data_IF_027871521095
#
_entry.id   IF_027871521095
#
_cell.length_a   1.000
_cell.length_b   1.000
_cell.length_c   1.000
_cell.angle_alpha   90.00
_cell.angle_beta   90.00
_cell.angle_gamma   90.00
#
_symmetry.space_group_name_H-M   'P 1'
#
loop_
_entity.id
_entity.type
_entity.pdbx_description
1 polymer ?
#
# COMPACT_ATOMS: atom_id res chain seq x y z
N UNK A 1 -16.01 3.87 -14.03
CA UNK A 1 -15.46 5.15 -12.92
C UNK A 1 -14.19 5.26 -13.47
N UNK A 2 -13.65 6.62 -13.09
CA UNK A 2 -12.17 7.03 -13.23
C UNK A 2 -11.07 6.28 -11.41
N UNK A 3 -10.16 5.28 -12.38
CA UNK A 3 -9.71 5.30 -10.73
C UNK A 3 -8.73 6.61 -9.99
N UNK A 4 -8.85 6.23 -9.06
CA UNK A 4 -7.96 7.54 -8.15
C UNK A 4 -6.47 6.84 -7.39
N UNK A 5 -6.90 5.74 -7.48
CA UNK A 5 -5.29 4.82 -6.89
C UNK A 5 -4.71 4.38 -8.20
N UNK A 6 -3.94 4.00 -8.16
CA UNK A 6 -3.37 2.97 -8.61
C UNK A 6 -1.98 1.44 -8.44
N UNK A 7 -2.60 0.05 -8.68
CA UNK A 7 -1.52 -0.50 -7.47
C UNK A 7 -1.02 -1.32 -9.00
N UNK A 8 0.40 -1.48 -8.75
CA UNK A 8 1.69 -1.65 -9.78
C UNK A 8 2.48 -2.73 -9.12
N UNK A 9 2.22 -3.65 -9.67
CA UNK A 9 3.09 -4.77 -8.88
C UNK A 9 4.41 -5.13 -10.21
N UNK A 10 5.62 -5.98 -10.12
CA UNK A 10 6.83 -5.95 -10.78
C UNK A 10 6.14 -7.59 -11.71
N UNK A 11 5.44 -8.12 -10.94
CA UNK A 11 5.35 -9.83 -11.65
C UNK A 11 3.71 -10.01 -11.05
N UNK A 12 2.52 -11.07 -11.77
CA UNK A 12 1.50 -11.10 -10.88
C UNK A 12 1.74 -12.28 -9.92
N UNK A 13 3.07 -13.11 -9.65
CA UNK A 13 3.26 -13.38 -8.57
C UNK A 13 3.47 -12.87 -7.10
N UNK A 14 3.43 -11.31 -7.15
CA UNK A 14 2.89 -10.84 -6.25
C UNK A 14 1.74 -10.51 -5.94
N UNK A 15 0.49 -10.90 -6.09
CA UNK A 15 -0.84 -10.60 -6.54
C UNK A 15 -1.44 -10.73 -5.03
N UNK A 16 -1.16 -11.94 -4.58
CA UNK A 16 -1.13 -12.61 -3.16
C UNK A 16 -1.03 -11.53 -1.85
N UNK A 17 -0.09 -10.82 -2.17
CA UNK A 17 0.34 -9.50 -1.21
C UNK A 17 -0.89 -8.83 -0.94
N UNK A 18 -1.57 -7.99 -2.21
CA UNK A 18 -1.80 -6.55 -2.71
C UNK A 18 -3.17 -7.11 -2.86
N UNK A 19 -3.48 -8.60 -2.58
CA UNK A 19 -4.96 -8.74 -2.57
C UNK A 19 -5.82 -7.76 -1.56
N UNK A 20 -4.64 -7.44 -0.21
CA UNK A 20 -5.19 -6.68 0.73
C UNK A 20 -5.34 -6.07 0.27
N UNK A 21 -5.02 -4.83 -0.44
CA UNK A 21 -5.03 -3.15 -0.92
C UNK A 21 -6.06 -3.27 -1.82
N UNK A 22 -6.07 -4.00 -3.02
CA UNK A 22 -7.68 -4.48 -3.06
C UNK A 22 -8.71 -4.80 -2.10
N UNK A 23 -9.21 -5.39 -1.73
CA UNK A 23 -9.88 -5.97 -0.87
C UNK A 23 -10.49 -4.63 0.36
N UNK A 24 -9.48 -3.88 0.47
CA UNK A 24 -9.72 -2.51 1.35
C UNK A 24 -10.35 -1.48 0.54
N UNK A 25 -9.65 -1.16 -0.52
CA UNK A 25 -10.17 0.00 -1.93
C UNK A 25 -12.14 -0.59 -1.95
N UNK A 26 -12.28 -1.56 -2.44
CA UNK A 26 -13.67 -2.12 -2.52
C UNK A 26 -14.47 -1.86 -1.52
N UNK A 27 -14.18 -2.12 0.35
CA UNK A 27 -14.80 -2.11 0.95
C UNK A 27 -15.10 -0.28 1.36
N UNK A 28 -13.85 0.38 1.07
CA UNK A 28 -13.92 1.73 1.20
C UNK A 28 -14.65 2.49 -0.16
N UNK A 29 -15.41 1.84 -1.16
CA UNK A 29 -15.35 2.32 -2.26
C UNK A 29 -14.77 3.02 -3.27
N UNK A 30 -13.61 3.04 -2.98
CA UNK A 30 -12.18 3.37 -3.58
C UNK A 30 -11.78 3.04 -5.23
N UNK A 31 -12.12 4.14 -6.27
CA UNK A 31 -11.63 3.41 -7.39
C UNK A 31 -10.49 3.26 -7.73
N UNK A 32 -10.24 2.16 -8.03
CA UNK A 32 -8.78 1.93 -8.55
C UNK A 32 -8.48 1.17 -9.72
N UNK A 33 -7.05 0.92 -9.94
CA UNK A 33 -6.44 -0.30 -11.33
C UNK A 33 -5.35 -0.83 -10.66
N UNK A 34 -5.05 -2.00 -11.17
CA UNK A 34 -4.06 -2.98 -11.13
C UNK A 34 -3.42 -2.97 -11.90
N UNK A 35 -2.23 -3.43 -12.22
CA UNK A 35 -1.29 -3.37 -13.47
C UNK A 35 0.20 -3.95 -13.34
N UNK A 36 0.56 -5.07 -13.87
CA UNK A 36 1.48 -5.95 -13.49
C UNK A 36 2.75 -5.30 -14.84
N UNK A 37 3.85 -5.07 -14.10
CA UNK A 37 5.10 -4.18 -15.09
C UNK A 37 6.14 -3.87 -14.38
N UNK A 38 7.27 -4.66 -15.19
CA UNK A 38 8.61 -4.65 -14.25
C UNK A 38 9.55 -3.31 -14.72
N UNK A 39 10.24 -3.16 -13.91
CA UNK A 39 11.28 -2.02 -14.00
C UNK A 39 12.59 -2.60 -14.83
N UNK A 40 12.70 -4.08 -14.37
CA UNK A 40 13.71 -4.35 -14.90
C UNK A 40 13.37 -5.71 -16.68
N UNK A 41 12.20 -5.33 -16.45
CA UNK A 41 11.52 -6.48 -17.72
C UNK A 41 11.07 -5.40 -19.27
N UNK A 42 10.41 -4.56 -18.02
CA UNK A 42 9.25 -3.98 -19.09
C UNK A 42 9.67 -2.06 -19.07
N UNK A 43 10.83 -1.46 -18.75
CA UNK A 43 11.23 -0.24 -18.21
C UNK A 43 10.36 0.64 -18.76
N UNK A 44 10.59 1.04 -20.50
CA UNK A 44 9.46 1.92 -21.15
C UNK A 44 8.03 1.94 -20.50
N UNK A 45 7.38 0.72 -20.94
CA UNK A 45 6.27 0.70 -20.20
C UNK A 45 5.75 1.69 -18.89
N UNK A 46 6.71 0.96 -17.87
CA UNK A 46 6.96 1.49 -16.27
C UNK A 46 6.76 3.30 -16.71
N UNK A 47 8.28 3.15 -17.45
CA UNK A 47 7.62 5.29 -17.42
C UNK A 47 7.11 5.95 -17.81
N UNK A 48 6.52 5.12 -19.29
CA UNK A 48 4.98 5.73 -19.70
C UNK A 48 3.65 5.27 -18.53
N UNK A 49 3.68 4.01 -17.83
CA UNK A 49 2.70 4.30 -16.82
C UNK A 49 2.57 5.61 -15.89
N UNK A 50 3.81 5.94 -15.77
CA UNK A 50 3.91 6.69 -14.44
C UNK A 50 3.22 8.29 -14.87
N UNK A 51 4.34 8.42 -16.49
CA UNK A 51 4.02 10.31 -16.90
C UNK A 51 2.50 10.17 -17.26
N UNK A 52 1.77 9.05 -17.25
CA UNK A 52 0.64 8.84 -17.93
C UNK A 52 -0.46 9.02 -16.57
N UNK A 53 -0.11 8.15 -15.33
CA UNK A 53 -1.00 8.16 -14.48
C UNK A 53 -1.77 9.01 -13.79
N UNK A 54 -1.25 10.54 -13.66
CA UNK A 54 -2.13 11.65 -13.26
C UNK A 54 -2.91 11.98 -14.55
N UNK A 55 -3.30 12.22 -16.03
CA UNK A 55 -3.84 12.46 -16.72
C UNK A 55 -4.87 10.95 -17.05
N UNK A 56 -4.85 9.74 -16.51
CA UNK A 56 -5.67 9.18 -16.06
C UNK A 56 -6.88 9.20 -14.83
N UNK A 57 -6.86 10.32 -14.43
CA UNK A 57 -6.96 10.37 -12.82
C UNK A 57 -6.89 9.99 -11.60
N UNK A 58 -5.31 9.11 -11.88
CA UNK A 58 -4.61 8.68 -10.43
C UNK A 58 -4.19 9.63 -9.35
N UNK A 59 -3.80 9.69 -8.15
CA UNK A 59 -3.76 10.93 -7.00
C UNK A 59 -2.65 9.94 -6.11
N UNK A 60 -2.45 8.55 -6.05
CA UNK A 60 -1.82 7.71 -5.67
C UNK A 60 -1.52 6.82 -6.21
N UNK A 61 0.30 6.38 -6.19
CA UNK A 61 -0.04 5.58 -6.91
C UNK A 61 0.93 4.09 -5.62
N UNK A 62 0.46 2.35 -5.52
CA UNK A 62 1.33 1.81 -4.91
C UNK A 62 1.24 0.68 -5.61
N UNK A 63 3.27 0.71 -5.34
CA UNK A 63 3.93 0.11 -6.41
C UNK A 63 4.53 -1.41 -5.30
N UNK A 64 4.37 -2.18 -5.76
CA UNK A 64 5.18 -3.72 -5.07
C UNK A 64 5.72 -4.06 -5.85
N UNK A 65 7.38 -4.15 -4.94
CA UNK A 65 8.68 -5.02 -5.52
C UNK A 65 9.11 -6.33 -4.44
N UNK A 66 9.77 -6.87 -5.23
CA UNK A 66 10.34 -7.86 -4.24
C UNK A 66 11.98 -7.88 -4.91
N UNK A 67 12.94 -8.55 -4.18
CA UNK A 67 14.39 -8.07 -4.86
C UNK A 67 14.95 -7.35 -4.41
N UNK A 68 16.14 -6.85 -5.39
CA UNK A 68 16.23 -5.55 -5.99
C UNK A 68 15.18 -4.38 -6.53
N UNK A 69 13.99 -4.01 -5.61
CA UNK A 69 13.07 -3.79 -5.90
C UNK A 69 12.83 -2.37 -6.31
N UNK A 70 13.52 -2.53 -7.41
CA UNK A 70 13.56 -1.13 -8.65
C UNK A 70 11.63 -0.27 -9.02
N UNK A 71 11.07 -1.19 -9.36
CA UNK A 71 10.36 -0.34 -9.70
C UNK A 71 9.55 0.82 -8.62
N UNK A 72 9.22 0.63 -7.51
CA UNK A 72 8.93 1.97 -6.43
C UNK A 72 9.52 3.40 -6.56
N UNK A 73 10.93 3.30 -6.79
CA UNK A 73 11.76 4.36 -7.42
C UNK A 73 11.90 4.85 -8.71
N UNK A 74 11.84 4.10 -9.67
CA UNK A 74 11.31 3.84 -11.03
C UNK A 74 10.35 4.88 -11.39
N UNK A 75 9.27 4.41 -10.54
CA UNK A 75 7.83 5.18 -10.64
C UNK A 75 7.76 6.73 -10.11
N UNK A 76 8.45 6.74 -8.95
CA UNK A 76 8.89 7.88 -8.05
C UNK A 76 9.56 9.54 -8.97
N UNK A 77 10.63 8.15 -10.31
CA UNK A 77 11.31 9.82 -10.56
C UNK A 77 10.37 9.72 -11.62
N UNK A 78 9.32 9.24 -12.36
CA UNK A 78 8.53 9.60 -13.66
C UNK A 78 7.62 10.31 -13.20
N UNK A 79 7.12 10.64 -11.92
CA UNK A 79 5.38 10.86 -11.83
C UNK A 79 5.74 12.38 -10.14
N UNK A 80 4.72 12.85 -10.50
CA UNK A 80 5.03 13.77 -9.10
C UNK A 80 3.69 13.57 -8.30
N UNK A 81 3.25 12.97 -8.66
CA UNK A 81 2.48 11.90 -7.69
C UNK A 81 2.68 11.06 -6.24
N UNK A 82 2.02 10.74 -5.75
CA UNK A 82 2.64 10.40 -4.15
C UNK A 82 2.81 8.90 -4.53
N UNK A 83 4.18 8.22 -4.60
CA UNK A 83 4.17 6.90 -4.21
C UNK A 83 4.48 6.02 -2.89
N UNK A 84 3.54 5.34 -3.08
CA UNK A 84 3.80 4.35 -1.85
C UNK A 84 4.83 2.84 -1.90
N UNK A 85 5.56 2.13 -1.64
CA UNK A 85 6.40 1.33 -1.78
C UNK A 85 6.12 0.15 -0.61
N UNK A 86 5.85 -1.16 -1.31
CA UNK A 86 5.13 -2.69 -0.95
C UNK A 86 6.40 -3.02 -0.34
N UNK A 87 7.38 -3.59 0.36
CA UNK A 87 8.49 -4.37 -0.27
C UNK A 87 7.65 -5.68 -0.03
N UNK A 88 8.13 -6.73 -0.79
CA UNK A 88 7.48 -7.70 -1.31
C UNK A 88 8.76 -9.03 -0.49
N UNK A 89 8.10 -10.05 0.31
CA UNK A 89 8.70 -10.83 0.87
C UNK A 89 9.73 -11.45 0.11
N UNK A 90 10.95 -12.22 -0.65
CA UNK A 90 11.29 -12.98 -1.56
C UNK A 90 12.89 -13.37 -0.30
N UNK A 91 14.05 -13.24 -1.06
CA UNK A 91 15.38 -13.85 -0.66
C UNK A 91 15.43 -13.24 0.52
N UNK A 92 16.13 -12.89 1.76
CA UNK A 92 16.18 -12.44 2.71
C UNK A 92 15.11 -11.97 3.57
N UNK A 93 13.99 -12.75 3.75
CA UNK A 93 12.86 -12.43 3.76
C UNK A 93 12.49 -10.89 3.71
N UNK A 94 12.52 -10.19 2.46
CA UNK A 94 12.11 -9.00 2.41
C UNK A 94 12.77 -8.13 2.73
N UNK A 95 13.78 -8.11 3.62
CA UNK A 95 14.95 -7.02 4.32
C UNK A 95 15.68 -6.35 2.58
N UNK A 96 16.06 -7.05 2.00
CA UNK A 96 16.66 -6.61 0.27
C UNK A 96 16.03 -5.64 -0.48
N UNK A 97 14.34 -6.07 -0.67
CA UNK A 97 13.49 -5.34 -0.91
C UNK A 97 12.91 -4.17 -0.41
N UNK A 98 12.97 -3.88 1.02
CA UNK A 98 12.53 -3.07 1.96
C UNK A 98 14.38 -2.12 1.89
N UNK A 99 15.32 -2.50 1.96
CA UNK A 99 15.95 -1.73 1.76
C UNK A 99 16.44 -0.43 0.62
N UNK A 100 16.28 -1.83 -0.65
CA UNK A 100 16.25 -1.16 -2.14
C UNK A 100 15.10 -0.05 -2.43
N UNK A 101 14.08 0.00 -1.73
CA UNK A 101 12.71 0.76 -1.61
C UNK A 101 12.79 2.37 -1.00
N UNK A 102 13.54 1.77 0.49
CA UNK A 102 13.38 2.91 1.24
C UNK A 102 14.83 3.81 1.26
N UNK A 103 16.01 3.64 0.52
CA UNK A 103 16.86 3.95 0.14
C UNK A 103 17.04 5.20 -0.86
N UNK A 104 16.11 5.79 -0.91
CA UNK A 104 15.67 7.02 -1.97
C UNK A 104 16.57 8.34 -2.10
N UNK A 105 17.22 8.59 -3.21
CA UNK A 105 18.10 10.02 -3.04
C UNK A 105 17.10 11.27 -2.81
N UNK A 106 17.84 12.64 -1.75
CA UNK A 106 16.83 13.36 -2.05
C UNK A 106 16.73 13.87 -3.24
N UNK A 107 14.90 14.44 -3.07
CA UNK A 107 14.58 15.07 -4.41
C UNK A 107 13.61 13.71 -4.73
N UNK A 108 13.61 12.57 -4.45
CA UNK A 108 12.80 11.36 -5.08
C UNK A 108 12.41 10.47 -3.83
N UNK A 109 11.42 11.17 -2.91
CA UNK A 109 11.03 10.11 -1.96
C UNK A 109 9.90 8.88 -2.49
N UNK A 110 9.71 7.96 -1.37
CA UNK A 110 8.84 6.78 -1.95
C UNK A 110 8.76 6.35 -0.32
N UNK A 111 7.09 6.79 0.10
CA UNK A 111 6.37 6.42 1.43
C UNK A 111 6.54 4.90 1.45
N UNK A 112 7.41 4.21 2.07
CA UNK A 112 7.76 2.92 2.25
C UNK A 112 7.05 2.45 3.51
N UNK A 113 6.01 1.29 3.42
CA UNK A 113 5.25 0.74 4.44
C UNK A 113 6.08 -1.06 4.88
N UNK A 114 5.93 -1.64 5.89
CA UNK A 114 6.81 -2.78 6.24
C UNK A 114 6.86 -3.99 5.02
N UNK A 115 7.42 -5.20 5.35
CA UNK A 115 7.41 -6.11 3.85
C UNK A 115 6.62 -7.08 4.01
N UNK A 116 5.13 -6.81 2.71
CA UNK A 116 4.33 -7.39 2.65
C UNK A 116 2.85 -6.42 3.44
N UNK A 117 3.37 -5.39 3.49
CA UNK A 117 2.12 -4.21 4.25
C UNK A 117 1.13 -3.58 3.50
N UNK A 118 0.57 -4.94 2.05
CA UNK A 118 -0.21 -3.99 1.26
C UNK A 118 -1.31 -3.28 1.78
N UNK A 119 -1.96 -3.70 3.21
CA UNK A 119 -3.33 -3.14 3.65
C UNK A 119 -2.93 -1.44 4.36
N UNK A 120 -1.52 -1.89 4.85
CA UNK A 120 -0.99 -0.57 5.28
C UNK A 120 -0.95 0.46 3.99
N UNK A 121 -0.49 -0.35 2.99
CA UNK A 121 -0.48 1.14 1.79
C UNK A 121 -1.43 1.58 1.38
N UNK A 122 -2.71 0.84 1.31
CA UNK A 122 -3.91 0.81 1.12
C UNK A 122 -4.55 2.02 1.98
N UNK A 123 -4.21 1.92 3.11
CA UNK A 123 -4.82 2.60 4.46
C UNK A 123 -4.05 3.85 4.01
N UNK A 124 -3.17 4.42 3.89
CA UNK A 124 -2.19 5.30 3.93
C UNK A 124 -2.50 6.10 2.90
N UNK A 125 -2.34 5.56 1.62
CA UNK A 125 -3.35 5.83 0.47
C UNK A 125 -4.70 6.58 0.56
N UNK A 126 -5.25 5.97 1.39
CA UNK A 126 -6.88 6.75 1.55
C UNK A 126 -6.83 7.67 2.24
N UNK A 127 -5.73 7.84 3.50
CA UNK A 127 -5.36 8.95 4.29
C UNK A 127 -4.81 9.83 3.55
N UNK A 128 -4.11 10.08 1.93
CA UNK A 128 -3.71 11.02 1.60
C UNK A 128 -4.90 11.64 0.51
N UNK A 129 -5.64 10.97 0.26
CA UNK A 129 -6.59 11.10 -0.39
C UNK A 129 -7.69 12.13 0.50
N UNK A 130 -8.10 11.28 1.59
CA UNK A 130 -8.48 12.30 2.92
C UNK A 130 -8.39 13.43 3.19
N UNK A 131 -7.14 14.34 2.60
CA UNK A 131 -6.49 15.45 3.01
C UNK A 131 -7.42 16.26 2.31
N UNK A 132 -8.32 15.95 0.69
CA UNK A 132 -8.90 16.22 -0.31
C UNK A 132 -10.75 16.06 -0.17
N UNK A 133 -10.80 15.25 0.39
CA UNK A 133 -12.01 14.31 0.08
C UNK A 133 -12.60 14.03 1.30
N UNK A 134 -13.52 15.25 2.10
CA UNK A 134 -14.35 14.59 3.28
C UNK A 134 -14.54 13.31 3.49
N UNK A 135 -15.39 12.72 2.44
CA UNK A 135 -16.26 11.38 2.36
C UNK A 135 -15.17 10.31 2.90
N UNK A 136 -14.06 10.56 2.20
CA UNK A 136 -12.75 9.22 2.33
C UNK A 136 -12.52 9.78 3.81
N UNK A 137 -12.31 11.32 4.14
CA UNK A 137 -11.73 10.86 5.39
C UNK A 137 -12.56 11.01 6.60
N UNK A 138 -14.05 10.77 6.45
CA UNK A 138 -14.92 9.90 7.30
C UNK A 138 -14.83 8.45 7.67
N UNK A 139 -14.21 7.78 6.18
CA UNK A 139 -14.30 6.46 5.95
C UNK A 139 -13.50 5.83 6.84
N UNK A 140 -11.82 6.66 6.51
CA UNK A 140 -11.08 6.71 7.33
C UNK A 140 -10.81 6.39 8.48
N UNK A 141 -11.57 7.54 9.14
CA UNK A 141 -11.93 7.62 10.73
C UNK A 141 -12.69 6.55 11.09
N UNK A 142 -14.03 6.18 10.84
CA UNK A 142 -14.66 5.34 11.01
C UNK A 142 -13.84 3.95 10.95
N UNK A 143 -12.78 3.56 9.63
CA UNK A 143 -12.35 2.47 9.89
C UNK A 143 -11.36 2.13 11.22
N UNK A 144 -10.71 3.53 11.51
CA UNK A 144 -10.02 3.65 12.35
C UNK A 144 -10.50 3.07 14.03
N UNK A 145 -11.44 3.48 14.39
CA UNK A 145 -12.75 3.45 15.55
C UNK A 145 -13.02 2.04 15.58
N UNK A 146 -13.07 1.10 14.35
CA UNK A 146 -13.69 -0.24 14.09
C UNK A 146 -12.70 -0.89 14.92
N UNK A 147 -11.29 -0.62 14.38
CA UNK A 147 -10.03 -0.99 14.90
C UNK A 147 -9.67 -1.18 16.65
N UNK A 148 -10.17 -0.19 16.79
CA UNK A 148 -10.25 0.24 18.13
C UNK A 148 -11.09 -0.66 19.19
N UNK A 149 -12.39 -0.79 18.49
CA UNK A 149 -14.27 -1.18 18.78
C UNK A 149 -13.45 -2.90 18.94
N UNK A 150 -12.49 -3.48 17.86
CA UNK A 150 -12.21 -4.68 18.02
C UNK A 150 -11.26 -5.01 18.74
N UNK A 151 -10.46 -4.45 19.03
CA UNK A 151 -9.36 -4.59 20.55
C UNK A 151 -10.20 -4.61 21.75
N UNK A 152 -10.77 -3.81 22.13
CA UNK A 152 -11.55 -3.85 23.49
C UNK A 152 -12.69 -4.71 23.32
N UNK A 153 -12.56 -5.37 22.52
CA UNK A 153 -13.78 -6.22 22.94
C UNK A 153 -13.17 -7.60 22.76
N UNK A 154 -12.13 -7.64 22.16
CA UNK A 154 -10.69 -8.69 22.61
C UNK A 154 -10.41 -8.53 24.05
N UNK A 155 -9.78 -7.90 24.35
CA UNK A 155 -9.56 -7.37 25.88
C UNK A 155 -10.77 -7.83 26.63
N UNK A 156 -12.04 -7.42 26.55
CA UNK A 156 -13.20 -8.20 27.21
C UNK A 156 -13.28 -9.38 27.24
N UNK A 157 -12.94 -10.03 26.17
CA UNK A 157 -13.34 -11.42 25.96
C UNK A 157 -12.06 -12.22 27.23
N UNK A 158 -10.65 -11.80 27.14
CA UNK A 158 -9.71 -12.17 27.82
C UNK A 158 -9.92 -12.88 29.14
N UNK A 159 -10.71 -11.34 30.10
CA UNK A 159 -11.18 -11.51 31.43
C UNK A 159 -12.05 -12.90 31.70
N UNK A 160 -12.91 -13.07 30.55
CA UNK A 160 -13.64 -14.62 30.64
C UNK A 160 -12.47 -15.64 30.73
N UNK A 161 -11.39 -15.36 30.53
CA UNK A 161 -10.62 -16.82 30.17
C UNK A 161 -10.12 -17.05 31.59
N UNK A 162 -10.02 -17.90 32.17
CA UNK A 162 -9.47 -18.69 33.29
C UNK A 162 -8.23 -19.45 33.50
N UNK A 163 -7.50 -18.95 34.28
CA UNK A 163 -6.61 -19.50 34.74
C UNK A 163 -5.86 -19.16 36.19
N UNK A 164 -5.54 -20.28 36.98
CA UNK A 164 -5.30 -20.81 38.20
C UNK A 164 -4.81 -19.30 38.99
N UNK A 165 -3.86 -18.28 38.15
CA UNK A 165 -3.33 -17.49 38.69
C UNK A 165 -3.40 -15.84 38.29
N UNK A 166 -4.17 -16.20 37.27
CA UNK A 166 -4.76 -15.12 36.16
C UNK A 166 -5.79 -13.99 37.73
N UNK A 167 -5.36 -12.75 37.52
CA UNK A 167 -5.74 -11.96 38.10
C UNK A 167 -6.81 -10.73 38.06
N UNK A 168 -7.04 -10.53 36.29
CA UNK A 168 -7.91 -9.78 35.55
C UNK A 168 -8.69 -10.43 34.94
#
# INVERSE_FOLDING_TARGET
MTPIVSIIMGSTSDLPVLEKSAQFFDEMEIPFEMNALSAHRTPQEVEQFAREAQGRGVKVIIAAAGMAAALPGVIAANTTLPVIGVPVKGMLDGLDAMLSIIQMPPGIPVATVGVNGALNAAILAAEMLALGDPQIAAQVANYKENLKNKITKANAELKEVKYKFKTN
#
